data_IF_425570133833
#
_entry.id   IF_425570133833
#
_cell.length_a   1.000
_cell.length_b   1.000
_cell.length_c   1.000
_cell.angle_alpha   90.00
_cell.angle_beta   90.00
_cell.angle_gamma   90.00
#
_symmetry.space_group_name_H-M   'P 1'
#
loop_
_entity.id
_entity.type
_entity.pdbx_description
1 polymer ?
#
# COMPACT_ATOMS: atom_id res chain seq x y z
N UNK A 1 -11.49 26.50 13.01
CA UNK A 1 -9.81 26.58 12.36
C UNK A 1 -10.44 25.45 11.31
N UNK A 2 -9.19 25.88 10.22
CA UNK A 2 -9.62 24.44 9.09
C UNK A 2 -8.41 24.02 8.87
N UNK A 3 -8.41 22.86 8.42
CA UNK A 3 -7.76 21.80 8.03
C UNK A 3 -7.64 21.39 6.15
N UNK A 4 -6.14 21.17 6.14
CA UNK A 4 -5.92 21.02 4.78
C UNK A 4 -5.24 19.28 4.74
N UNK A 5 -5.40 18.68 4.07
CA UNK A 5 -4.68 17.28 3.74
C UNK A 5 -3.69 17.44 2.76
N UNK A 6 -2.64 16.86 3.20
CA UNK A 6 -1.75 16.55 2.52
C UNK A 6 -1.06 15.04 2.11
N UNK A 7 -0.95 14.68 0.74
CA UNK A 7 -0.69 13.04 0.55
C UNK A 7 0.41 13.22 -0.16
N UNK A 8 1.53 12.39 0.24
CA UNK A 8 2.73 11.97 0.15
C UNK A 8 2.85 11.18 -1.52
N UNK A 9 3.34 11.81 -2.12
CA UNK A 9 3.80 10.75 -3.69
C UNK A 9 4.93 10.00 -3.45
N UNK A 10 5.21 9.27 -4.85
CA UNK A 10 6.25 7.96 -4.61
C UNK A 10 7.42 8.63 -3.91
N UNK A 11 7.78 7.81 -3.39
CA UNK A 11 9.11 8.32 -2.43
C UNK A 11 8.92 7.83 -0.96
N UNK A 12 7.77 7.95 -0.66
CA UNK A 12 7.25 8.23 0.85
C UNK A 12 7.07 6.32 1.01
N UNK A 13 7.42 5.39 0.42
CA UNK A 13 6.39 4.03 0.50
C UNK A 13 7.70 3.24 1.58
N UNK A 14 7.55 2.31 2.34
CA UNK A 14 8.00 1.69 2.92
C UNK A 14 7.78 0.13 3.37
N UNK A 15 8.14 -0.73 3.43
CA UNK A 15 7.89 -2.46 3.74
C UNK A 15 6.90 -1.86 5.11
N UNK A 16 6.03 -2.62 5.47
CA UNK A 16 5.32 -2.76 6.60
C UNK A 16 4.49 -1.64 6.60
N UNK A 17 4.19 -0.60 5.81
CA UNK A 17 3.62 0.37 5.93
C UNK A 17 2.04 -0.09 5.93
N UNK A 18 1.05 0.86 6.00
CA UNK A 18 -0.59 0.09 6.54
C UNK A 18 -0.45 -0.66 7.06
N UNK A 19 -0.06 -1.37 7.79
CA UNK A 19 -0.07 -3.17 8.01
C UNK A 19 -0.51 -2.82 9.54
N UNK A 20 -0.75 -1.79 9.95
CA UNK A 20 -1.35 -1.13 11.35
C UNK A 20 -2.59 -0.99 11.62
N UNK A 21 -2.89 -0.45 9.77
CA UNK A 21 -4.80 -0.37 9.94
C UNK A 21 -5.18 -1.49 9.12
N UNK A 22 -4.39 -2.67 8.42
CA UNK A 22 -4.87 -3.88 7.92
C UNK A 22 -5.11 -4.82 9.05
N UNK A 23 -4.58 -4.67 10.02
CA UNK A 23 -4.64 -6.04 11.21
C UNK A 23 -5.92 -5.11 12.23
N UNK A 24 -6.32 -3.81 12.07
CA UNK A 24 -6.96 -3.56 13.30
C UNK A 24 -8.46 -3.60 12.82
N UNK A 25 -8.52 -3.64 11.08
CA UNK A 25 -9.70 -3.28 10.38
C UNK A 25 -9.56 -4.48 9.18
N UNK A 26 -11.08 -5.33 9.19
CA UNK A 26 -10.81 -6.41 7.88
C UNK A 26 -10.73 -5.73 7.29
N UNK A 27 -11.73 -5.14 6.87
CA UNK A 27 -12.36 -3.96 5.59
C UNK A 27 -10.51 -3.52 4.42
N UNK A 28 -9.93 -3.20 5.43
CA UNK A 28 -8.49 -2.80 4.61
C UNK A 28 -7.83 -4.15 3.88
N UNK A 29 -8.08 -5.21 4.80
CA UNK A 29 -7.40 -6.71 4.43
C UNK A 29 -7.81 -6.65 2.93
N UNK A 30 -9.44 -6.96 3.06
CA UNK A 30 -10.04 -7.18 2.09
C UNK A 30 -9.93 -6.33 0.69
N UNK A 31 -9.78 -4.81 1.09
CA UNK A 31 -9.13 -3.66 0.11
C UNK A 31 -8.32 -4.08 -0.64
N UNK A 32 -7.03 -4.98 -0.10
CA UNK A 32 -5.89 -5.03 -0.85
C UNK A 32 -6.31 -6.44 -1.35
N UNK A 33 -6.75 -7.12 -0.97
CA UNK A 33 -7.34 -8.72 -1.41
C UNK A 33 -7.66 -8.05 -2.91
N UNK A 34 -8.75 -7.70 -2.62
CA UNK A 34 -9.39 -7.54 -3.92
C UNK A 34 -9.01 -6.44 -5.10
N UNK A 35 -8.11 -5.63 -4.84
CA UNK A 35 -7.25 -4.88 -5.43
C UNK A 35 -5.99 -5.76 -6.16
N UNK A 36 -5.41 -6.81 -5.87
CA UNK A 36 -5.01 -7.75 -6.20
C UNK A 36 -5.01 -8.68 -6.96
N UNK A 37 -6.31 -9.36 -6.92
CA UNK A 37 -7.60 -9.96 -7.67
C UNK A 37 -7.91 -9.49 -9.07
N UNK A 38 -8.29 -8.17 -8.81
CA UNK A 38 -8.43 -7.58 -9.76
C UNK A 38 -7.75 -7.16 -11.12
N UNK A 39 -6.07 -6.79 -10.58
CA UNK A 39 -5.14 -6.60 -11.50
C UNK A 39 -4.07 -7.53 -11.59
N UNK A 40 -4.52 -8.68 -10.65
CA UNK A 40 -3.07 -9.91 -11.25
C UNK A 40 -2.22 -9.41 -9.98
N UNK A 41 -1.98 -8.51 -9.03
CA UNK A 41 -0.65 -8.26 -8.42
C UNK A 41 -0.31 -8.93 -7.15
N UNK A 42 0.78 -8.93 -6.59
CA UNK A 42 0.94 -9.14 -5.20
C UNK A 42 1.57 -7.97 -4.37
N UNK A 43 0.48 -6.35 -4.92
CA UNK A 43 1.08 -5.80 -3.68
C UNK A 43 0.70 -5.50 -2.26
N UNK A 44 -0.16 -6.56 -1.99
CA UNK A 44 -0.33 -6.73 -0.63
C UNK A 44 0.93 -7.28 0.19
N UNK A 45 1.28 -8.65 -0.41
CA UNK A 45 2.50 -9.12 0.09
C UNK A 45 3.94 -8.15 -0.04
N UNK A 46 4.07 -7.55 -1.00
CA UNK A 46 4.88 -7.10 -1.02
C UNK A 46 5.19 -5.71 -0.44
N UNK A 47 4.06 -5.24 -0.25
CA UNK A 47 3.73 -4.00 1.09
C UNK A 47 4.38 -4.22 2.42
N UNK A 48 4.08 -5.90 2.79
CA UNK A 48 4.24 -6.35 3.85
C UNK A 48 5.30 -6.92 4.43
N UNK A 49 5.57 -7.48 3.34
CA UNK A 49 7.18 -8.47 3.73
C UNK A 49 8.79 -8.20 3.19
N UNK A 50 8.21 -7.42 1.62
CA UNK A 50 8.80 -6.37 0.63
C UNK A 50 9.05 -7.63 -0.40
N UNK A 51 10.22 -7.42 -1.14
CA UNK A 51 11.55 -6.76 -0.78
C UNK A 51 11.72 -5.54 -1.31
N UNK A 52 12.46 -4.45 -0.43
CA UNK A 52 12.02 -2.72 -0.92
C UNK A 52 12.15 -2.65 -2.01
N UNK A 53 13.08 -3.23 -2.80
CA UNK A 53 13.61 -3.34 -4.07
C UNK A 53 12.52 -3.35 -5.06
N UNK A 54 11.88 -4.60 -4.66
CA UNK A 54 10.31 -4.42 -5.50
C UNK A 54 9.01 -3.60 -4.95
N UNK A 55 9.04 -3.16 -3.82
CA UNK A 55 8.56 -2.08 -3.32
C UNK A 55 8.72 -0.78 -4.68
N UNK A 56 10.03 -0.49 -4.43
CA UNK A 56 10.52 0.63 -5.33
C UNK A 56 10.38 0.63 -6.68
N UNK A 57 10.22 -0.31 -7.31
CA UNK A 57 9.43 -0.70 -8.67
C UNK A 57 8.04 0.65 -8.97
N UNK A 58 8.26 1.65 -9.93
CA UNK A 58 7.19 2.40 -10.25
C UNK A 58 6.06 1.88 -10.48
N UNK A 59 5.78 0.14 -10.93
CA UNK A 59 4.30 -0.37 -10.95
C UNK A 59 4.15 -0.84 -9.74
N UNK A 60 4.70 -1.03 -8.87
CA UNK A 60 4.42 -1.63 -7.50
C UNK A 60 4.23 -0.39 -6.46
N UNK A 61 5.13 0.46 -6.73
CA UNK A 61 4.87 1.55 -5.81
C UNK A 61 4.16 2.55 -6.09
N UNK A 62 3.48 3.03 -7.33
CA UNK A 62 2.44 4.22 -7.33
C UNK A 62 1.14 3.69 -6.62
N UNK A 63 0.78 2.26 -6.86
CA UNK A 63 -0.22 2.03 -6.22
C UNK A 63 -0.16 1.51 -5.13
N UNK A 64 0.97 1.55 -4.36
CA UNK A 64 1.08 1.16 -3.25
C UNK A 64 0.77 2.61 -2.20
N UNK A 65 0.83 3.82 -2.83
CA UNK A 65 0.64 5.02 -2.18
C UNK A 65 -0.66 5.90 -2.21
N UNK A 66 -1.16 5.14 -3.59
CA UNK A 66 -2.42 5.82 -4.07
C UNK A 66 -3.31 5.35 -3.52
#
# INVERSE_FOLDING_TARGET
MKTAFIFPGQGAQYVGMAMDYVAANEEYSRFLDDFDAQHNTQLRQIMEQGPEDELKQTRITQPAIL
#
